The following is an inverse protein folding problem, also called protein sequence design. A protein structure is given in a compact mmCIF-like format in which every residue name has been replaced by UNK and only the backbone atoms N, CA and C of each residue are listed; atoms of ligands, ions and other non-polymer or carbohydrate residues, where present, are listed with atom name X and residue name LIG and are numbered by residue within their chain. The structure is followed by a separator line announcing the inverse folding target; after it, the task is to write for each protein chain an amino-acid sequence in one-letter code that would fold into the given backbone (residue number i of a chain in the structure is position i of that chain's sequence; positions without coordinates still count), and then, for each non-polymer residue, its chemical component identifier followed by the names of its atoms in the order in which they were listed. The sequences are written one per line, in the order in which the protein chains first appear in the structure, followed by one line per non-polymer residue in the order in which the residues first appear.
data_IF_350248837163
#
_entry.id   IF_350248837163
#
_cell.length_a   1.000
_cell.length_b   1.000
_cell.length_c   1.000
_cell.angle_alpha   90.00
_cell.angle_beta   90.00
_cell.angle_gamma   90.00
#
_symmetry.space_group_name_H-M   'P 1'
#
loop_
_entity.id
_entity.type
_entity.pdbx_description
1 polymer ?
#
# COMPACT_ATOMS: atom_id res chain seq x y z
N UNK A 1 3.89 12.10 -4.25
CA UNK A 1 3.07 11.48 -4.23
C UNK A 1 1.65 10.99 -5.29
N UNK A 2 1.00 12.00 -6.14
CA UNK A 2 0.41 11.96 -6.92
C UNK A 2 0.99 11.21 -8.19
N UNK A 3 2.26 11.79 -8.57
CA UNK A 3 3.14 11.04 -9.91
C UNK A 3 3.46 9.67 -9.67
N UNK A 4 3.36 9.13 -8.57
CA UNK A 4 3.77 7.67 -8.32
C UNK A 4 2.47 6.96 -8.54
N UNK A 5 1.20 7.51 -7.98
CA UNK A 5 0.26 7.10 -7.72
C UNK A 5 -0.32 6.77 -9.44
N UNK A 6 -0.18 8.22 -10.30
CA UNK A 6 -0.57 8.06 -11.32
C UNK A 6 0.25 7.36 -12.58
N UNK A 7 1.06 6.96 -11.78
CA UNK A 7 2.56 6.47 -12.43
C UNK A 7 2.35 4.64 -11.92
N UNK A 8 1.52 4.27 -11.36
CA UNK A 8 1.08 2.57 -11.17
C UNK A 8 -0.27 2.41 -11.96
N UNK A 9 -1.46 3.54 -12.52
CA UNK A 9 -1.96 3.30 -13.08
C UNK A 9 -3.12 3.50 -12.48
N UNK A 10 -3.07 4.34 -11.13
CA UNK A 10 -4.46 4.67 -10.31
C UNK A 10 -5.66 5.36 -11.10
N UNK A 11 -6.89 5.14 -11.05
CA UNK A 11 -6.96 5.61 -12.36
C UNK A 11 -9.14 6.01 -11.34
N UNK A 12 -9.46 6.41 -11.95
CA UNK A 12 -11.22 7.36 -11.27
C UNK A 12 -12.08 6.15 -11.03
N UNK A 13 -12.73 6.20 -10.02
CA UNK A 13 -13.78 5.07 -9.98
C UNK A 13 -12.54 3.88 -9.02
N UNK A 14 -11.45 3.63 -9.04
CA UNK A 14 -10.96 2.65 -8.92
C UNK A 14 -11.05 2.54 -7.06
N UNK A 15 -11.05 1.40 -6.69
CA UNK A 15 -10.28 1.07 -4.81
C UNK A 15 -9.14 1.04 -4.68
N UNK A 16 -8.81 1.93 -3.76
CA UNK A 16 -7.24 2.04 -3.05
C UNK A 16 -7.43 1.41 -2.02
N UNK A 17 -6.95 0.32 -1.48
CA UNK A 17 -6.23 0.17 -0.03
C UNK A 17 -5.13 0.72 0.38
N UNK A 18 -4.91 1.56 1.61
CA UNK A 18 -3.66 2.10 1.97
C UNK A 18 -3.33 1.33 3.42
N UNK A 19 -2.21 0.62 3.28
CA UNK A 19 -1.87 0.08 4.62
C UNK A 19 -0.52 0.55 5.06
N UNK A 20 -0.95 0.90 6.32
CA UNK A 20 0.26 1.89 6.80
C UNK A 20 -0.06 3.27 6.67
N UNK A 21 -1.37 3.62 6.32
CA UNK A 21 -2.23 4.99 5.55
C UNK A 21 -1.43 6.17 6.54
N UNK A 22 -0.79 6.05 7.62
CA UNK A 22 -0.47 7.39 8.46
C UNK A 22 -1.43 8.41 8.95
N UNK A 23 -1.23 9.74 8.50
CA UNK A 23 -2.10 10.88 8.13
C UNK A 23 -2.11 11.09 6.75
N UNK A 24 -2.28 10.01 6.25
CA UNK A 24 -2.79 10.50 4.93
C UNK A 24 -1.79 10.77 3.63
N UNK A 25 -0.68 10.72 4.02
CA UNK A 25 0.32 11.27 2.82
C UNK A 25 0.19 10.37 1.22
N UNK A 26 -0.21 8.96 1.13
CA UNK A 26 -0.81 8.66 0.16
C UNK A 26 -2.44 9.00 0.15
N UNK A 27 -2.83 8.20 0.79
CA UNK A 27 -4.78 8.23 0.99
C UNK A 27 -5.24 9.38 0.39
N UNK A 28 -4.63 11.01 0.97
CA UNK A 28 -5.58 12.20 0.09
C UNK A 28 -4.88 12.45 -1.26
N UNK A 29 -3.96 12.13 -1.60
CA UNK A 29 -3.75 12.06 -3.08
C UNK A 29 -4.83 11.14 -3.80
N UNK A 30 -4.28 10.01 -3.27
CA UNK A 30 -5.19 8.78 -3.77
C UNK A 30 -6.90 8.91 -3.95
N UNK A 31 -7.70 9.92 -2.92
CA UNK A 31 -9.00 10.08 -2.52
C UNK A 31 -9.12 10.94 -4.28
N UNK A 32 -8.11 11.92 -3.95
CA UNK A 32 -8.51 13.31 -5.09
C UNK A 32 -8.55 12.00 -6.64
N UNK A 33 -7.52 11.58 -6.38
CA UNK A 33 -7.21 10.46 -8.17
C UNK A 33 -8.54 10.01 -8.28
N UNK A 34 -9.02 9.29 -7.34
CA UNK A 34 -10.46 8.00 -7.87
C UNK A 34 -11.70 8.93 -7.58
N UNK A 35 -11.36 10.16 -7.13
CA UNK A 35 -12.55 11.04 -7.50
C UNK A 35 -14.04 10.29 -6.52
N UNK A 36 -15.11 10.89 -6.84
CA UNK A 36 -16.18 10.45 -5.93
C UNK A 36 -16.64 9.62 -5.87
N UNK A 37 -16.66 8.47 -7.26
CA UNK A 37 -16.71 7.64 -7.31
C UNK A 37 -16.01 6.13 -6.97
N UNK A 38 -14.49 6.39 -6.93
CA UNK A 38 -13.64 5.60 -5.84
C UNK A 38 -13.81 5.43 -4.67
N UNK A 39 -12.81 4.61 -4.14
CA UNK A 39 -13.01 4.62 -2.65
C UNK A 39 -11.81 4.55 -2.31
N UNK A 40 -11.46 5.24 -1.02
CA UNK A 40 -9.89 4.71 -0.28
C UNK A 40 -10.28 4.10 1.22
N UNK A 41 -9.72 3.02 1.13
CA UNK A 41 -9.68 2.65 2.42
C UNK A 41 -8.08 2.17 3.18
N UNK A 42 -8.06 3.08 4.80
CA UNK A 42 -6.52 3.42 5.09
C UNK A 42 -6.98 2.63 6.46
N UNK A 43 -5.50 1.69 6.61
CA UNK A 43 -5.21 0.61 7.71
C UNK A 43 -4.55 1.27 8.60
N UNK A 44 -4.61 1.68 9.47
CA UNK A 44 -3.03 1.80 10.82
C UNK A 44 -3.45 1.75 11.97
N UNK A 45 -2.30 1.58 12.69
CA UNK A 45 -2.56 0.87 13.97
C UNK A 45 -2.51 2.22 15.00
N UNK A 46 -2.28 3.73 14.91
CA UNK A 46 -2.05 4.69 15.38
C UNK A 46 -3.04 5.52 15.27
N UNK A 47 -4.27 5.68 16.32
CA UNK A 47 -5.31 6.43 16.23
C UNK A 47 -4.86 7.71 16.24
N UNK A 48 -3.99 8.24 16.51
CA UNK A 48 -3.85 10.23 16.64
C UNK A 48 -3.76 10.11 14.94
N UNK A 49 -2.77 9.32 14.10
CA UNK A 49 -2.22 9.26 12.82
C UNK A 49 -3.70 9.54 11.80
N UNK A 50 -4.54 8.61 12.57
CA UNK A 50 -6.28 8.27 11.73
C UNK A 50 -7.22 9.74 12.02
N UNK A 51 -7.14 10.00 13.19
CA UNK A 51 -7.42 11.35 14.05
C UNK A 51 -7.11 12.55 12.90
N UNK A 52 -5.66 12.76 12.58
CA UNK A 52 -5.22 13.78 11.86
C UNK A 52 -5.65 13.60 10.18
N UNK A 53 -5.19 12.17 9.58
CA UNK A 53 -5.69 11.75 8.56
C UNK A 53 -7.42 12.29 8.19
N UNK A 54 -8.82 12.14 9.19
CA UNK A 54 -9.93 12.02 9.19
C UNK A 54 -9.98 14.01 8.89
N UNK A 55 -9.07 14.62 9.71
CA UNK A 55 -9.39 15.95 9.73
C UNK A 55 -8.74 16.79 8.62
N UNK A 56 -8.15 16.02 7.68
CA UNK A 56 -7.64 17.04 6.43
C UNK A 56 -8.53 16.42 5.17
N UNK A 57 -8.82 15.03 5.54
CA UNK A 57 -9.85 14.36 4.23
C UNK A 57 -11.18 15.70 4.44
N UNK A 58 -11.57 15.93 5.97
CA UNK A 58 -12.72 16.45 5.99
C UNK A 58 -12.44 18.29 5.46
N UNK A 59 -11.19 18.85 5.77
CA UNK A 59 -11.00 19.95 5.35
C UNK A 59 -10.92 20.22 3.64
N UNK A 60 -10.67 18.84 2.83
CA UNK A 60 -10.68 19.03 1.51
C UNK A 60 -11.84 18.88 0.82
N UNK A 61 -12.60 18.17 1.87
CA UNK A 61 -14.18 17.81 1.17
C UNK A 61 -14.10 16.32 0.85
N UNK A 62 -12.92 15.37 1.45
CA UNK A 62 -12.99 14.43 0.46
C UNK A 62 -14.24 13.18 1.26
N UNK A 63 -14.92 12.72 0.80
CA UNK A 63 -15.65 12.34 1.51
C UNK A 63 -16.04 10.14 1.22
N UNK A 64 -14.22 10.08 0.35
CA UNK A 64 -14.93 8.67 -0.11
C UNK A 64 -13.47 8.38 0.68
N UNK A 65 -13.40 8.46 1.87
CA UNK A 65 -12.23 7.62 2.34
C UNK A 65 -12.83 7.27 3.80
N UNK A 66 -12.44 5.66 4.12
CA UNK A 66 -13.32 5.00 5.02
C UNK A 66 -11.70 4.54 5.73
N UNK A 67 -11.88 4.76 7.36
CA UNK A 67 -10.60 4.62 8.28
C UNK A 67 -10.66 3.48 8.61
N UNK A 68 -9.63 2.90 9.57
CA UNK A 68 -9.74 1.32 10.16
C UNK A 68 -8.75 1.13 10.94
N UNK A 69 -8.67 1.17 12.28
CA UNK A 69 -7.67 1.33 13.37
C UNK A 69 -7.48 -0.39 13.28
N UNK A 70 -6.22 -0.74 13.64
CA UNK A 70 -5.31 -2.07 13.44
C UNK A 70 -4.55 -2.41 12.90
N UNK A 71 -4.13 -3.77 13.30
CA UNK A 71 -2.44 -4.29 13.14
C UNK A 71 -3.11 -4.82 11.75
N UNK A 72 -2.53 -4.68 10.63
CA UNK A 72 -2.73 -4.90 9.36
C UNK A 72 -2.17 -6.31 8.95
N UNK A 73 -1.31 -7.15 9.55
CA UNK A 73 -1.53 -8.70 10.36
C UNK A 73 -3.06 -9.29 10.26
N UNK A 74 -3.49 -8.50 10.88
CA UNK A 74 -5.09 -9.08 11.46
C UNK A 74 -6.14 -8.48 10.57
N UNK A 75 -6.14 -7.17 9.87
CA UNK A 75 -7.17 -7.17 9.15
C UNK A 75 -7.52 -7.36 7.66
N UNK A 76 -8.52 -7.43 7.33
CA UNK A 76 -8.90 -7.98 5.77
C UNK A 76 -10.11 -7.37 5.86
N UNK A 77 -10.17 -5.80 4.66
CA UNK A 77 -12.00 -5.65 4.63
C UNK A 77 -12.44 -5.79 4.09
N UNK A 78 -12.25 -6.72 2.99
CA UNK A 78 -13.07 -7.07 1.92
C UNK A 78 -11.95 -8.30 1.14
N UNK A 79 -12.85 -8.89 0.50
CA UNK A 79 -12.28 -9.96 -0.07
C UNK A 79 -12.26 -9.98 -1.66
N UNK A 80 -11.23 -9.57 -2.22
CA UNK A 80 -11.42 -9.30 -3.75
C UNK A 80 -11.80 -8.25 -4.28
N UNK A 81 -11.74 -6.59 -3.55
CA UNK A 81 -12.41 -5.59 -3.89
C UNK A 81 -11.68 -4.81 -4.31
N UNK A 82 -9.99 -4.68 -3.70
CA UNK A 82 -9.20 -3.74 -4.69
C UNK A 82 -9.02 -3.88 -5.70
N UNK A 83 -8.88 -2.68 -6.51
CA UNK A 83 -7.93 -2.62 -7.66
C UNK A 83 -6.57 -2.30 -7.11
N UNK A 84 -6.30 -1.78 -6.10
CA UNK A 84 -5.23 -1.69 -5.98
C UNK A 84 -4.61 -1.42 -4.28
N UNK A 85 -4.08 -2.41 -3.51
CA UNK A 85 -3.17 -2.39 -2.48
C UNK A 85 -1.69 -2.15 -2.61
N UNK A 86 -2.04 -0.58 -1.50
CA UNK A 86 -0.41 0.54 -1.60
C UNK A 86 0.18 -0.01 -0.04
N UNK A 87 1.58 -0.40 -0.27
CA UNK A 87 2.24 -0.23 1.13
C UNK A 87 3.18 1.16 0.37
N UNK A 88 2.91 1.70 1.27
CA UNK A 88 3.71 3.45 1.20
C UNK A 88 4.80 3.52 2.14
N UNK A 89 6.04 3.09 2.04
CA UNK A 89 7.04 3.17 2.84
C UNK A 89 6.73 2.87 4.33
N UNK A 90 6.65 1.56 4.17
CA UNK A 90 6.04 1.02 6.08
C UNK A 90 6.16 -1.16 5.76
N UNK A 91 6.53 -1.19 4.51
CA UNK A 91 6.02 -3.22 4.90
C UNK A 91 7.41 -3.36 5.12
N UNK A 92 8.58 -2.63 5.57
CA UNK A 92 9.67 -3.02 6.51
C UNK A 92 9.62 -2.89 8.17
N UNK A 93 8.64 -2.22 8.34
CA UNK A 93 7.94 -2.10 9.74
C UNK A 93 7.03 -3.00 10.28
N UNK A 94 6.43 -3.79 8.96
CA UNK A 94 5.37 -5.37 9.86
C UNK A 94 6.12 -6.34 10.30
N UNK A 95 5.91 -6.52 11.68
CA UNK A 95 5.85 -7.62 12.47
C UNK A 95 6.31 -9.21 11.21
N UNK A 96 5.55 -9.43 10.92
CA UNK A 96 5.31 -10.18 9.79
C UNK A 96 4.52 -9.75 8.17
N UNK A 97 5.71 -9.23 7.82
CA UNK A 97 5.40 -8.44 6.29
C UNK A 97 4.68 -10.03 5.39
N UNK A 98 4.96 -10.89 5.11
CA UNK A 98 4.31 -11.61 4.63
C UNK A 98 3.16 -12.43 4.90
N UNK A 99 2.55 -11.98 6.56
CA UNK A 99 1.29 -12.05 6.85
C UNK A 99 -0.16 -10.95 6.19
N UNK A 100 1.05 -9.77 6.30
CA UNK A 100 0.23 -8.71 5.64
C UNK A 100 -0.13 -8.71 4.11
N UNK A 101 1.07 -9.15 3.40
CA UNK A 101 0.98 -9.38 2.01
C UNK A 101 -0.21 -10.37 1.77
N UNK A 102 -0.29 -11.56 2.86
CA UNK A 102 -1.68 -12.66 2.22
C UNK A 102 -2.85 -11.91 2.18
N UNK A 103 -2.92 -11.39 3.39
CA UNK A 103 -4.10 -10.21 3.79
C UNK A 103 -4.48 -9.43 2.54
N UNK A 104 -2.91 -8.47 1.80
CA UNK A 104 -3.42 -7.76 0.65
C UNK A 104 -3.50 -8.66 -0.26
N UNK A 105 -3.37 -9.70 -0.65
CA UNK A 105 -3.26 -10.45 -1.77
C UNK A 105 -5.15 -11.12 -1.45
N UNK A 106 -5.61 -11.23 -0.50
CA UNK A 106 -7.19 -11.66 -0.36
C UNK A 106 -8.00 -10.57 -0.82
N UNK A 107 -7.65 -9.17 -0.38
CA UNK A 107 -8.38 -8.10 -0.55
C UNK A 107 -8.28 -7.24 -2.17
N UNK A 108 -6.83 -7.61 -2.52
CA UNK A 108 -7.11 -7.74 -4.10
C UNK A 108 -8.34 -8.58 -5.11
N UNK A 109 -8.84 -7.78 -5.77
CA UNK A 109 -9.59 -7.62 -6.68
C UNK A 109 -9.00 -8.34 -8.14
N UNK A 110 -9.77 -9.57 -8.61
CA UNK A 110 -8.93 -9.89 -10.17
C UNK A 110 -8.55 -9.15 -10.78
N UNK A 111 -7.33 -9.40 -11.33
CA UNK A 111 -6.93 -8.01 -12.01
C UNK A 111 -6.41 -6.61 -11.48
N UNK A 112 -6.79 -6.69 -9.86
CA UNK A 112 -5.70 -5.70 -9.17
C UNK A 112 -4.10 -6.14 -8.73
N UNK A 113 -3.82 -5.36 -8.05
CA UNK A 113 -2.24 -5.05 -8.21
C UNK A 113 -1.77 -4.66 -6.18
N UNK A 114 -1.32 -5.00 -6.20
CA UNK A 114 -0.68 -5.28 -4.35
C UNK A 114 0.52 -4.30 -5.20
N UNK A 115 1.40 -2.79 -4.36
CA UNK A 115 2.20 -2.04 -4.85
C UNK A 115 3.30 -1.68 -3.14
N UNK A 116 4.39 -2.11 -3.51
CA UNK A 116 5.16 -1.48 -2.42
C UNK A 116 6.37 -0.65 -2.85
N UNK A 117 6.44 0.47 -1.92
CA UNK A 117 7.09 1.70 -2.15
C UNK A 117 7.81 1.39 -1.40
N UNK A 118 9.16 1.43 -1.63
CA UNK A 118 10.06 1.67 -0.08
C UNK A 118 11.33 2.49 -0.47
N UNK A 119 11.76 2.17 0.76
CA UNK A 119 13.96 2.78 0.69
C UNK A 119 14.54 1.59 0.50
N UNK A 120 15.61 2.65 -0.43
CA UNK A 120 16.11 1.53 -1.04
C UNK A 120 17.50 1.17 0.20
N UNK A 121 17.70 0.03 0.24
CA UNK A 121 18.81 -0.83 1.15
C UNK A 121 20.17 0.25 1.22
N UNK A 122 20.67 1.32 1.12
CA UNK A 122 21.48 1.96 1.16
C UNK A 122 21.98 3.50 2.26
N UNK A 123 22.77 3.65 2.88
CA UNK A 123 23.12 5.07 3.52
C UNK A 123 22.45 6.14 2.79
N UNK A 124 21.64 6.39 3.87
CA UNK A 124 20.82 7.93 3.59
C UNK A 124 21.09 8.73 4.51
N UNK A 125 20.91 10.15 4.50
CA UNK A 125 21.21 11.30 5.19
C UNK A 125 19.76 11.35 6.37
N UNK A 126 18.64 10.65 6.19
CA UNK A 126 17.57 10.55 6.41
C UNK A 126 16.59 9.25 6.19
N UNK A 127 15.29 9.10 6.89
CA UNK A 127 15.00 7.41 6.76
C UNK A 127 15.17 6.54 7.93
N UNK A 128 14.48 5.20 7.75
CA UNK A 128 15.10 4.13 8.38
C UNK A 128 16.35 3.93 8.30
N UNK A 129 16.84 2.95 9.79
CA UNK A 129 18.76 3.25 9.16
C UNK A 129 18.56 1.70 8.53
N UNK A 130 19.76 1.34 7.89
CA UNK A 130 19.93 0.51 6.81
C UNK A 130 19.49 -1.09 7.19
N UNK A 131 20.31 -1.07 8.53
CA UNK A 131 19.32 -2.73 9.00
C UNK A 131 18.19 -3.09 8.65
N UNK A 132 17.19 -1.60 9.21
CA UNK A 132 15.64 -2.35 8.55
C UNK A 132 14.99 -2.34 6.99
N UNK A 133 15.44 -1.99 6.71
CA UNK A 133 15.52 -1.21 5.33
C UNK A 133 15.70 -3.00 4.49
N UNK A 134 14.41 -3.28 3.02
CA UNK A 134 14.61 -4.20 2.21
C UNK A 134 15.64 -4.23 1.11
N UNK A 135 16.02 -4.87 0.79
CA UNK A 135 16.50 -4.85 -0.78
C UNK A 135 15.13 -5.09 -1.76
N UNK A 136 15.23 -4.98 -2.85
CA UNK A 136 14.24 -5.22 -3.91
C UNK A 136 13.94 -6.85 -4.13
N UNK A 137 15.16 -7.74 -4.12
CA UNK A 137 14.96 -8.92 -3.88
C UNK A 137 14.60 -9.54 -2.83
N UNK A 138 14.94 -9.16 -1.63
CA UNK A 138 14.51 -9.32 -0.45
C UNK A 138 12.52 -9.37 -0.76
N UNK A 139 12.06 -7.81 -0.51
CA UNK A 139 10.91 -7.59 -0.65
C UNK A 139 9.97 -8.65 -1.87
N UNK A 140 10.83 -8.92 -2.96
CA UNK A 140 9.97 -9.68 -4.16
C UNK A 140 10.04 -11.13 -3.47
N UNK A 141 11.17 -11.96 -3.01
CA UNK A 141 11.06 -12.67 -1.86
C UNK A 141 9.81 -12.85 -0.80
N UNK A 142 9.23 -11.76 -0.67
CA UNK A 142 8.16 -12.10 0.67
C UNK A 142 7.12 -12.30 0.12
N UNK A 143 7.03 -11.03 -1.20
CA UNK A 143 5.69 -11.38 -2.43
C UNK A 143 5.57 -12.74 -2.19
N UNK A 144 6.82 -13.17 -3.17
CA UNK A 144 6.56 -14.90 -3.55
C UNK A 144 6.25 -15.69 -2.69
N UNK A 145 6.32 -15.78 -1.64
CA UNK A 145 6.37 -16.27 -0.20
C UNK A 145 4.73 -16.13 0.05
N UNK A 146 4.01 -15.09 -0.07
CA UNK A 146 2.65 -14.80 -0.11
C UNK A 146 2.01 -15.44 -1.17
N UNK A 147 2.60 -15.94 -2.48
CA UNK A 147 2.03 -16.70 -3.72
C UNK A 147 1.27 -15.14 -4.17
N UNK A 148 2.01 -14.21 -4.38
CA UNK A 148 2.32 -13.16 -5.31
C UNK A 148 3.23 -12.89 -6.44
N UNK A 149 2.65 -13.16 -7.29
CA UNK A 149 3.55 -12.82 -9.21
C UNK A 149 4.27 -11.15 -8.79
N UNK A 150 5.52 -11.02 -8.90
CA UNK A 150 6.00 -9.92 -8.86
C UNK A 150 5.93 -9.57 -10.51
N UNK A 151 5.44 -8.24 -11.34
CA UNK A 151 4.91 -8.33 -12.72
C UNK A 151 6.38 -6.74 -12.86
N UNK A 152 6.47 -6.04 -12.57
CA UNK A 152 7.44 -4.93 -12.57
C UNK A 152 8.59 -4.42 -11.13
N UNK A 153 10.06 -4.30 -11.05
CA UNK A 153 10.55 -3.65 -10.02
C UNK A 153 11.06 -2.12 -11.17
N UNK A 154 11.01 -1.17 -10.36
CA UNK A 154 11.41 -0.27 -10.69
C UNK A 154 12.12 0.90 -9.78
N UNK A 155 13.21 2.14 -9.59
CA UNK A 155 13.38 2.77 -8.99
C UNK A 155 12.33 3.98 -9.04
N UNK A 156 12.33 4.51 -8.26
CA UNK A 156 11.04 5.72 -7.62
C UNK A 156 11.90 6.77 -6.76
N UNK A 157 12.44 7.32 -7.74
CA UNK A 157 13.45 8.32 -7.63
C UNK A 157 14.85 8.08 -6.99
N UNK A 158 15.51 8.97 -6.32
CA UNK A 158 17.18 8.31 -6.00
C UNK A 158 16.84 7.63 -4.72
N UNK A 159 16.00 7.61 -3.78
CA UNK A 159 15.67 7.00 -2.38
C UNK A 159 14.98 5.58 -2.54
N UNK A 160 14.28 5.10 -3.16
CA UNK A 160 12.80 4.62 -3.16
C UNK A 160 12.90 3.99 -4.11
N UNK A 161 12.64 2.44 -4.13
CA UNK A 161 12.37 1.20 -5.29
C UNK A 161 10.72 1.50 -5.48
N UNK A 162 9.93 0.68 -6.38
CA UNK A 162 8.59 0.21 -6.27
C UNK A 162 8.34 -0.81 -7.06
N UNK A 163 8.20 -2.03 -6.40
CA UNK A 163 7.61 -2.92 -6.57
C UNK A 163 6.03 -2.86 -6.69
N UNK A 164 5.77 -3.51 -8.14
CA UNK A 164 4.21 -4.32 -8.43
C UNK A 164 4.20 -5.71 -9.13
N UNK A 165 2.98 -6.44 -7.83
CA UNK A 165 2.92 -7.88 -7.54
C UNK A 165 1.19 -7.50 -8.50
N UNK A 166 0.98 -9.52 -8.82
CA UNK A 166 -0.30 -9.35 -8.97
C UNK A 166 -0.22 -10.80 -7.81
N UNK A 167 -1.59 -10.87 -7.88
CA UNK A 167 -2.38 -12.63 -7.21
C UNK A 167 -2.03 -13.39 -8.12
N UNK A 168 -1.05 -14.74 -7.50
CA UNK A 168 -0.45 -15.46 -8.31
C UNK A 168 -1.69 -16.45 -8.98
N UNK A 169 -2.06 -17.32 -9.65
CA UNK A 169 -2.44 -18.31 -9.97
C UNK A 169 -2.86 -18.86 -8.92
N UNK A 170 -4.67 -19.25 -8.54
CA UNK A 170 -4.80 -19.92 -7.31
C UNK A 170 -4.10 -21.50 -7.46
N UNK A 171 -3.49 -22.07 -5.93
CA UNK A 171 -3.39 -23.40 -6.31
C UNK A 171 -4.54 -23.86 -6.62
N UNK A 172 -5.05 -24.76 -7.60
CA UNK A 172 -6.17 -25.74 -7.93
C UNK A 172 -6.22 -26.48 -7.32
N UNK A 173 -6.56 -26.76 -5.72
CA UNK A 173 -6.86 -27.56 -4.82
C UNK A 173 -7.68 -28.79 -6.23
#
# INVERSE_FOLDING_TARGET
PESILEGIGLAAGATFIDVGCGDGFFALPAARIVGPHGRICGIDIDAGALDTLKKRARGEGLENIALHRGMAEKIILCEGCADVVFFGIDLHDFTDPVRVLLNAKRMAAPGGMIVDLDWKKEPLPFGPPVAKKFTTEHAASLMAKAGLTVAAVADSGPYHYIITAVPGPGRVR
#
